data_IF_671648627312
#
_entry.id   IF_671648627312
#
_cell.length_a   1.000
_cell.length_b   1.000
_cell.length_c   1.000
_cell.angle_alpha   90.00
_cell.angle_beta   90.00
_cell.angle_gamma   90.00
#
_symmetry.space_group_name_H-M   'P 1'
#
loop_
_entity.id
_entity.type
_entity.pdbx_description
1 polymer ?
#
# COMPACT_ATOMS: atom_id res chain seq x y z
N UNK A 1 17.18 10.69 7.60
CA UNK A 1 17.00 9.30 7.38
C UNK A 1 16.12 8.75 6.28
N UNK A 2 17.09 8.21 5.58
CA UNK A 2 16.39 8.63 4.00
C UNK A 2 15.74 8.13 3.20
N UNK A 3 15.71 6.58 3.75
CA UNK A 3 14.94 5.64 2.36
C UNK A 3 14.35 3.95 3.69
N UNK A 4 15.46 3.77 4.55
CA UNK A 4 15.47 3.04 5.31
C UNK A 4 14.11 3.02 6.19
N UNK A 5 13.58 4.26 6.86
CA UNK A 5 12.36 4.62 8.08
C UNK A 5 11.30 4.45 6.92
N UNK A 6 11.39 4.64 5.82
CA UNK A 6 9.73 4.31 5.17
C UNK A 6 9.63 2.70 5.02
N UNK A 7 11.15 2.40 4.65
CA UNK A 7 10.77 1.06 4.01
C UNK A 7 10.22 0.23 5.42
N UNK A 8 11.25 0.16 6.50
CA UNK A 8 10.79 -0.10 7.93
C UNK A 8 9.40 -0.07 8.27
N UNK A 9 8.87 1.36 8.65
CA UNK A 9 7.24 1.49 8.79
C UNK A 9 6.33 1.02 7.42
N UNK A 10 6.78 0.89 6.36
CA UNK A 10 6.05 -0.42 5.48
C UNK A 10 5.99 -1.67 5.91
N UNK A 11 7.19 -2.40 6.45
CA UNK A 11 7.40 -3.84 6.72
C UNK A 11 6.47 -3.80 7.58
N UNK A 12 6.96 -3.10 8.97
CA UNK A 12 5.63 -3.03 10.58
C UNK A 12 4.69 -3.20 10.39
N UNK A 13 3.84 -1.96 8.96
CA UNK A 13 2.59 -2.06 8.97
C UNK A 13 2.06 -3.53 7.77
N UNK A 14 2.67 -4.41 7.12
CA UNK A 14 2.49 -5.30 6.51
C UNK A 14 2.66 -6.67 7.18
N UNK A 15 3.75 -6.52 8.54
CA UNK A 15 3.54 -7.98 9.84
C UNK A 15 2.70 -7.48 10.46
N UNK A 16 1.60 -6.89 10.28
CA UNK A 16 0.51 -6.73 11.10
C UNK A 16 -0.26 -7.90 10.91
N UNK A 17 -0.97 -8.14 9.61
CA UNK A 17 -1.68 -9.06 8.79
C UNK A 17 -0.76 -10.60 9.26
N UNK A 18 0.50 -10.88 8.31
CA UNK A 18 1.79 -11.94 8.86
C UNK A 18 1.49 -12.35 9.87
N UNK A 19 1.55 -11.39 11.52
CA UNK A 19 1.38 -12.00 12.41
C UNK A 19 -0.19 -12.58 12.95
N UNK A 20 -0.81 -12.36 12.30
CA UNK A 20 -2.49 -12.76 12.54
C UNK A 20 -2.65 -14.32 11.88
N UNK A 21 -2.16 -14.60 10.44
CA UNK A 21 -1.72 -15.67 10.11
C UNK A 21 -0.91 -16.72 11.18
N UNK A 22 -0.09 -16.03 11.44
CA UNK A 22 0.93 -17.11 12.13
C UNK A 22 0.32 -17.73 13.38
N UNK A 23 -0.36 -16.77 14.22
CA UNK A 23 -0.93 -16.71 15.53
C UNK A 23 -2.29 -17.75 15.13
N UNK A 24 -2.63 -17.71 13.92
CA UNK A 24 -4.16 -18.55 13.72
C UNK A 24 -4.03 -19.80 13.03
N UNK A 25 -2.76 -20.01 12.50
CA UNK A 25 -1.80 -21.23 12.19
C UNK A 25 -1.47 -22.03 13.37
N UNK A 26 -1.25 -21.14 14.64
CA UNK A 26 -0.16 -21.69 16.02
C UNK A 26 -1.64 -22.55 16.61
N UNK A 27 -3.00 -21.64 16.58
CA UNK A 27 -3.77 -22.05 17.35
C UNK A 27 -4.67 -23.15 16.58
N UNK A 28 -4.54 -23.91 14.99
CA UNK A 28 -4.85 -24.59 14.61
C UNK A 28 -6.81 -23.93 13.97
N UNK A 29 -6.91 -22.69 13.56
CA UNK A 29 -8.25 -21.87 13.41
C UNK A 29 -8.09 -22.35 11.77
N UNK A 30 -9.33 -23.46 11.50
CA UNK A 30 -9.27 -23.24 9.96
C UNK A 30 -9.51 -21.99 9.52
N UNK A 31 -7.97 -21.90 9.00
CA UNK A 31 -8.17 -20.59 7.78
C UNK A 31 -8.52 -21.15 6.32
N UNK A 32 -10.22 -20.26 5.61
CA UNK A 32 -9.87 -20.83 4.64
C UNK A 32 -9.21 -20.05 3.63
N UNK A 33 -8.82 -19.06 3.56
CA UNK A 33 -7.82 -18.19 2.72
C UNK A 33 -6.50 -17.77 2.85
N UNK A 34 -5.56 -18.38 3.47
CA UNK A 34 -4.15 -18.30 3.78
C UNK A 34 -3.24 -17.42 3.40
N UNK A 35 -3.35 -17.84 1.38
CA UNK A 35 -2.21 -17.02 0.85
C UNK A 35 -3.32 -15.32 0.23
N UNK A 36 -4.15 -15.18 0.32
CA UNK A 36 -5.11 -14.20 1.08
C UNK A 36 -4.47 -13.15 1.87
N UNK A 37 -4.48 -13.42 2.58
CA UNK A 37 -4.00 -12.48 3.84
C UNK A 37 -2.48 -12.26 3.39
N UNK A 38 -1.43 -13.25 2.50
CA UNK A 38 -0.42 -13.12 2.58
C UNK A 38 -0.16 -11.92 1.08
N UNK A 39 -1.17 -11.81 0.24
CA UNK A 39 -1.31 -11.17 -1.01
C UNK A 39 -1.64 -9.78 -0.65
N UNK A 40 -2.62 -9.43 0.77
CA UNK A 40 -3.07 -8.34 0.99
C UNK A 40 -1.48 -7.59 2.14
N UNK A 41 -0.90 -8.81 2.69
CA UNK A 41 -0.07 -8.44 3.25
C UNK A 41 1.33 -7.32 2.34
N UNK A 42 1.38 -7.93 1.14
CA UNK A 42 1.95 -7.35 0.45
C UNK A 42 1.56 -6.15 -0.25
N UNK A 43 0.65 -6.24 -0.76
CA UNK A 43 -0.63 -5.10 -0.99
C UNK A 43 -0.12 -3.68 -0.52
N UNK A 44 -0.85 -4.45 1.56
CA UNK A 44 -0.63 -3.18 2.32
C UNK A 44 0.97 -2.41 2.31
N UNK A 45 1.98 -3.36 2.50
CA UNK A 45 3.37 -3.25 2.26
C UNK A 45 3.45 -1.87 1.28
N UNK A 46 3.17 -2.47 -0.32
CA UNK A 46 3.20 -1.35 -1.38
C UNK A 46 2.76 0.01 -0.84
N UNK A 47 0.99 -0.65 -0.91
CA UNK A 47 0.46 0.98 -0.35
C UNK A 47 1.21 2.27 0.65
N UNK A 48 1.18 1.21 1.90
CA UNK A 48 1.98 2.20 3.02
C UNK A 48 3.37 2.91 2.45
N UNK A 49 4.08 2.21 1.64
CA UNK A 49 5.65 2.67 0.82
C UNK A 49 5.25 3.79 0.29
N UNK A 50 4.11 3.67 -0.74
CA UNK A 50 3.61 5.09 -1.42
C UNK A 50 3.37 6.26 -0.42
N UNK A 51 2.79 5.66 0.59
CA UNK A 51 2.01 6.45 1.50
C UNK A 51 3.37 7.56 2.09
N UNK A 52 4.25 6.90 2.66
CA UNK A 52 5.25 7.17 3.06
C UNK A 52 5.87 8.27 2.06
N UNK A 53 6.66 8.01 0.59
CA UNK A 53 7.16 8.60 -0.40
C UNK A 53 6.44 10.04 0.01
N UNK A 54 4.82 9.82 -0.47
CA UNK A 54 4.17 11.08 -0.74
C UNK A 54 4.21 11.63 -0.02
N UNK A 55 3.87 11.25 1.89
CA UNK A 55 4.03 12.38 2.58
C UNK A 55 5.79 13.05 3.14
N UNK A 56 6.32 12.40 2.29
CA UNK A 56 7.92 13.14 2.23
C UNK A 56 7.83 13.87 1.07
N UNK A 57 7.17 13.99 0.49
CA UNK A 57 7.10 15.00 -1.16
C UNK A 57 5.61 16.63 -0.13
N UNK A 58 5.55 16.01 0.82
CA UNK A 58 4.08 17.24 1.71
C UNK A 58 5.25 17.98 2.12
N UNK A 59 6.15 17.45 2.83
CA UNK A 59 6.90 17.91 3.95
C UNK A 59 8.38 18.72 3.30
N UNK A 60 8.69 18.52 2.60
CA UNK A 60 10.05 18.78 1.41
C UNK A 60 10.04 20.54 1.73
N UNK A 61 9.16 21.11 2.34
CA UNK A 61 9.62 22.67 2.89
C UNK A 61 9.66 22.68 3.75
N UNK A 62 9.19 21.93 4.86
CA UNK A 62 9.98 21.57 5.90
C UNK A 62 11.11 21.28 6.12
N UNK A 63 11.15 19.97 5.29
CA UNK A 63 12.78 19.73 5.56
C UNK A 63 13.78 20.22 5.24
N UNK A 64 13.50 20.97 4.06
CA UNK A 64 14.74 21.76 3.52
C UNK A 64 15.14 23.09 5.16
N UNK A 65 14.05 23.02 5.73
CA UNK A 65 15.02 24.42 6.61
C UNK A 65 15.33 23.29 7.84
N UNK A 66 15.18 22.35 8.57
CA UNK A 66 15.81 21.63 9.14
C UNK A 66 16.94 20.71 8.45
N UNK A 67 17.23 20.51 7.05
CA UNK A 67 18.52 20.15 6.54
C UNK A 67 18.42 18.67 6.44
N UNK A 68 17.05 17.91 6.72
CA UNK A 68 16.73 16.39 6.26
C UNK A 68 16.72 16.41 4.97
N UNK A 69 17.96 15.25 4.86
CA UNK A 69 18.05 14.35 3.63
C UNK A 69 16.60 13.61 3.30
N UNK A 70 15.82 13.34 2.88
CA UNK A 70 14.61 12.95 2.43
C UNK A 70 14.62 12.60 0.76
N UNK A 71 14.33 11.81 0.18
CA UNK A 71 14.11 11.16 -1.01
C UNK A 71 14.22 12.34 -1.90
N UNK A 72 12.99 12.81 -1.70
CA UNK A 72 12.43 14.29 -2.45
C UNK A 72 13.26 15.38 -2.69
N UNK A 73 13.71 15.26 -1.65
CA UNK A 73 15.52 16.68 -1.67
C UNK A 73 16.48 15.67 -2.37
N UNK A 74 16.79 14.46 -2.17
CA UNK A 74 17.97 14.16 -3.30
C UNK A 74 17.40 13.88 -4.72
N UNK A 75 16.68 13.12 -4.95
CA UNK A 75 16.13 12.76 -6.29
C UNK A 75 15.66 13.66 -7.00
N UNK A 76 15.15 14.77 -6.24
CA UNK A 76 13.99 15.94 -6.44
C UNK A 76 12.75 15.35 -6.75
N UNK A 77 11.78 15.72 -7.01
CA UNK A 77 10.43 15.75 -6.98
C UNK A 77 10.06 15.08 -7.65
N UNK A 78 10.14 15.20 -9.02
CA UNK A 78 9.99 14.19 -10.55
C UNK A 78 10.61 13.41 -10.42
N UNK A 79 11.71 12.73 -9.89
CA UNK A 79 12.07 11.56 -9.85
C UNK A 79 10.99 10.65 -8.74
N UNK A 80 11.05 10.93 -7.36
CA UNK A 80 10.28 10.23 -6.76
C UNK A 80 8.95 10.18 -7.18
N UNK A 81 7.99 11.08 -7.50
CA UNK A 81 6.96 11.18 -8.14
C UNK A 81 6.84 9.50 -9.30
N UNK A 82 7.65 9.55 -10.04
CA UNK A 82 8.56 8.16 -10.91
C UNK A 82 8.33 7.27 -10.20
N UNK A 83 9.00 7.22 -8.55
CA UNK A 83 8.76 5.85 -7.89
C UNK A 83 7.97 5.56 -7.49
N UNK A 84 6.36 6.64 -7.21
CA UNK A 84 5.49 6.53 -6.85
C UNK A 84 4.53 5.77 -8.08
N UNK A 85 4.77 6.12 -9.33
CA UNK A 85 4.15 5.45 -10.27
C UNK A 85 4.53 4.00 -10.60
N UNK A 86 6.14 3.75 -10.45
CA UNK A 86 6.32 2.52 -10.28
C UNK A 86 5.81 1.43 -9.60
N UNK A 87 5.65 2.09 -8.13
CA UNK A 87 5.24 1.37 -7.06
C UNK A 87 3.75 1.31 -7.31
N UNK A 88 3.15 1.77 -8.00
CA UNK A 88 1.56 1.87 -8.10
C UNK A 88 1.33 0.91 -8.75
N UNK A 89 1.94 0.59 -10.02
CA UNK A 89 1.85 -0.27 -10.76
C UNK A 89 1.69 -1.94 -10.77
N UNK A 90 3.28 -1.84 -9.42
CA UNK A 90 3.82 -2.71 -8.87
C UNK A 90 2.66 -3.54 -7.87
N UNK A 91 1.93 -2.54 -7.44
CA UNK A 91 0.51 -2.64 -6.34
C UNK A 91 -0.72 -3.34 -7.56
N UNK A 92 -0.12 -3.89 -8.48
CA UNK A 92 -1.40 -4.62 -9.58
C UNK A 92 -1.16 -6.44 -9.41
N UNK A 93 0.51 -6.46 -9.17
CA UNK A 93 1.05 -8.05 -9.80
C UNK A 93 0.27 -8.77 -8.64
N UNK A 94 0.10 -8.66 -6.85
CA UNK A 94 -0.67 -9.10 -6.24
C UNK A 94 -2.06 -9.18 -6.20
N UNK A 95 -2.79 -8.03 -7.21
CA UNK A 95 -4.49 -8.17 -7.46
C UNK A 95 -4.91 -9.20 -8.41
N UNK A 96 -3.73 -8.89 -9.56
CA UNK A 96 -4.15 -10.08 -10.59
C UNK A 96 -3.43 -11.69 -10.12
N UNK A 97 -2.27 -11.63 -9.62
CA UNK A 97 -2.47 -12.77 -8.86
C UNK A 97 -3.59 -13.48 -8.27
N UNK A 98 -4.11 -13.04 -7.31
CA UNK A 98 -5.78 -13.19 -6.60
C UNK A 98 -6.59 -13.84 -7.56
N UNK A 99 -6.84 -13.03 -8.65
CA UNK A 99 -7.40 -13.03 -9.76
C UNK A 99 -6.98 -14.07 -10.46
N UNK A 100 -6.14 -14.07 -11.07
CA UNK A 100 -5.85 -15.56 -11.77
C UNK A 100 -5.61 -17.17 -11.47
N UNK A 101 -5.37 -16.69 -10.16
CA UNK A 101 -5.26 -18.13 -9.57
C UNK A 101 -6.78 -18.43 -8.37
N UNK A 102 -7.76 -17.16 -8.50
CA UNK A 102 -8.75 -17.42 -8.30
C UNK A 102 -9.23 -17.78 -6.91
N UNK A 103 -7.90 -17.11 -6.14
CA UNK A 103 -7.98 -16.83 -4.37
C UNK A 103 -8.54 -16.12 -3.94
N UNK A 104 -10.13 -15.80 -4.42
CA UNK A 104 -10.66 -15.09 -3.53
C UNK A 104 -12.14 -15.44 -2.79
N UNK A 105 -12.53 -15.60 -1.87
CA UNK A 105 -13.87 -16.29 -1.17
C UNK A 105 -14.72 -16.03 -2.35
N UNK A 106 -15.76 -16.62 -2.09
CA UNK A 106 -17.09 -16.51 -3.04
C UNK A 106 -17.96 -15.54 -2.91
N UNK A 107 -17.72 -14.70 -1.77
CA UNK A 107 -18.45 -13.29 -1.42
C UNK A 107 -17.84 -12.40 -2.36
N UNK A 108 -18.51 -12.10 -3.78
CA UNK A 108 -18.61 -11.22 -4.67
C UNK A 108 -18.68 -9.81 -4.30
N UNK A 109 -19.07 -8.90 -3.08
CA UNK A 109 -18.96 -7.82 -2.35
C UNK A 109 -17.81 -7.50 -2.04
N UNK A 110 -16.66 -8.73 -1.55
CA UNK A 110 -15.23 -8.79 -1.52
C UNK A 110 -14.30 -8.17 -2.51
N UNK A 111 -14.99 -8.73 -3.81
CA UNK A 111 -13.94 -8.79 -5.28
C UNK A 111 -14.29 -7.23 -5.47
N UNK A 112 -15.19 -7.09 -5.36
CA UNK A 112 -15.85 -5.31 -5.87
C UNK A 112 -15.24 -4.44 -5.18
N UNK A 113 -15.47 -4.30 -3.72
CA UNK A 113 -14.63 -3.71 -2.67
C UNK A 113 -13.23 -3.58 -2.83
N UNK A 114 -12.32 -4.75 -2.98
CA UNK A 114 -11.26 -4.96 -3.27
C UNK A 114 -10.85 -4.08 -4.38
N UNK A 115 -11.21 -4.41 -5.35
CA UNK A 115 -10.56 -3.56 -6.72
C UNK A 115 -10.87 -2.29 -6.48
N UNK A 116 -11.78 -2.11 -5.74
CA UNK A 116 -12.47 -0.42 -6.08
C UNK A 116 -10.89 0.01 -4.97
N UNK A 117 -10.36 -0.75 -4.10
CA UNK A 117 -9.03 -0.23 -3.42
C UNK A 117 -8.37 -0.06 -3.65
N UNK A 118 -7.90 -1.24 -4.78
CA UNK A 118 -6.92 -0.96 -6.00
C UNK A 118 -7.16 -0.03 -7.25
N UNK A 119 -7.49 0.19 -7.84
CA UNK A 119 -8.23 1.68 -8.57
C UNK A 119 -7.56 2.81 -7.98
N UNK A 120 -8.47 2.95 -6.65
CA UNK A 120 -7.87 4.05 -6.06
C UNK A 120 -6.16 4.03 -5.34
N UNK A 121 -5.74 3.63 -5.82
CA UNK A 121 -4.19 3.21 -4.73
C UNK A 121 -3.24 3.46 -6.78
N UNK A 122 -4.33 2.98 -7.98
CA UNK A 122 -3.46 2.82 -8.64
C UNK A 122 -3.86 4.57 -9.30
N UNK A 123 -4.62 5.30 -9.23
CA UNK A 123 -5.17 6.60 -9.20
C UNK A 123 -4.54 7.89 -8.53
N UNK A 124 -4.15 7.19 -7.17
CA UNK A 124 -2.96 7.88 -6.50
C UNK A 124 -1.93 8.13 -6.84
N UNK A 125 -1.34 7.04 -7.70
CA UNK A 125 -0.01 7.50 -8.08
C UNK A 125 -0.42 8.37 -9.50
N UNK A 126 -0.98 8.10 -10.39
CA UNK A 126 -1.53 8.82 -11.56
C UNK A 126 -1.24 9.96 -11.15
N UNK A 127 -2.56 10.64 -10.01
CA UNK A 127 -2.64 11.91 -10.09
C UNK A 127 -1.31 12.40 -9.17
N UNK A 128 -0.74 11.59 -8.61
CA UNK A 128 1.02 12.25 -7.58
C UNK A 128 1.75 13.09 -8.91
N UNK A 129 1.06 13.23 -10.18
CA UNK A 129 1.88 13.49 -11.14
C UNK A 129 1.47 15.31 -10.98
N UNK A 130 0.22 15.67 -11.10
CA UNK A 130 -0.69 17.20 -10.59
C UNK A 130 -0.25 17.66 -9.59
N UNK A 131 -0.87 16.57 -8.65
CA UNK A 131 -1.25 17.16 -7.41
C UNK A 131 -0.80 16.06 -6.16
N UNK A 132 -0.13 16.20 -5.35
CA UNK A 132 0.48 15.45 -4.05
C UNK A 132 -0.60 15.05 -3.02
N UNK A 133 -1.30 16.58 -2.66
CA UNK A 133 -2.11 16.47 -1.97
C UNK A 133 -3.38 15.26 -1.86
N UNK A 134 -4.19 15.34 -3.06
CA UNK A 134 -4.91 14.69 -3.54
C UNK A 134 -4.39 12.73 -3.26
N UNK A 135 -3.25 12.75 -4.02
CA UNK A 135 -2.81 11.71 -4.18
C UNK A 135 -2.69 10.98 -2.99
N UNK A 136 -2.33 11.99 -1.99
CA UNK A 136 -1.91 11.39 -0.38
C UNK A 136 -3.61 11.16 0.44
N UNK A 137 -4.66 12.05 0.26
CA UNK A 137 -6.33 11.37 0.26
C UNK A 137 -6.52 10.01 -0.59
N UNK A 138 -6.06 9.85 -1.78
CA UNK A 138 -6.45 8.94 -2.39
C UNK A 138 -6.03 7.72 -1.96
N UNK A 139 -4.74 7.45 -1.38
CA UNK A 139 -3.86 6.19 -0.76
C UNK A 139 -4.93 6.21 0.92
N UNK A 140 -5.22 7.02 1.46
CA UNK A 140 -5.75 7.16 2.86
C UNK A 140 -7.08 6.13 2.09
N UNK A 141 -8.08 6.66 1.49
CA UNK A 141 -9.48 6.13 1.15
C UNK A 141 -8.80 4.86 0.86
N UNK A 142 -7.65 4.42 0.01
CA UNK A 142 -7.60 3.07 -0.68
C UNK A 142 -7.41 2.09 0.41
N UNK A 143 -6.50 2.58 1.09
CA UNK A 143 -5.98 1.90 2.49
C UNK A 143 -7.38 1.40 3.36
N UNK A 144 -8.28 2.36 3.60
CA UNK A 144 -9.21 2.45 4.50
C UNK A 144 -10.41 1.31 3.89
N UNK A 145 -10.32 1.29 2.49
CA UNK A 145 -11.29 0.50 1.61
C UNK A 145 -11.22 -0.65 1.44
N UNK A 146 -9.49 -0.99 1.42
CA UNK A 146 -8.72 -2.32 1.54
C UNK A 146 -8.56 -3.26 2.97
N UNK A 147 -8.41 -2.32 3.77
CA UNK A 147 -8.73 -2.99 5.45
C UNK A 147 -10.15 -3.37 5.71
N UNK A 148 -10.83 -2.36 5.13
CA UNK A 148 -12.67 -3.20 5.25
C UNK A 148 -12.78 -4.51 4.11
N UNK A 149 -12.28 -4.13 2.92
CA UNK A 149 -12.47 -5.76 2.55
C UNK A 149 -12.52 -7.09 3.10
N UNK A 150 -11.26 -6.74 4.07
CA UNK A 150 -11.07 -8.04 4.75
C UNK A 150 -12.04 -8.57 5.48
N UNK A 151 -13.13 -7.69 6.42
CA UNK A 151 -14.05 -8.13 7.04
C UNK A 151 -15.07 -8.77 6.34
N UNK A 152 -15.22 -9.03 4.86
CA UNK A 152 -15.85 -9.59 3.83
C UNK A 152 -15.17 -11.13 3.73
N UNK A 153 -14.33 -11.60 4.48
CA UNK A 153 -13.51 -12.75 3.97
C UNK A 153 -14.75 -13.66 4.62
#
# INVERSE_FOLDING_TARGET
>A
MFFWSNITISFLTALIPLISLYYAKLLNVPLKHNALILLFSIFAFILNWIREIVKDIQDMEGDRLISVRSMPIVLGKKATVGVIQLLSILSLVPYFYLMIFEMYPDNIVFIWVYTIAVIAGLLAGIISRYTIRFSSLLLKVSMFIGTFSMYLL
#
